data_IF_143558663377
#
_entry.id   IF_143558663377
#
_cell.length_a   1.000
_cell.length_b   1.000
_cell.length_c   1.000
_cell.angle_alpha   90.00
_cell.angle_beta   90.00
_cell.angle_gamma   90.00
#
_symmetry.space_group_name_H-M   'P 1'
#
loop_
_entity.id
_entity.type
_entity.pdbx_description
1 polymer ?
#
# COMPACT_ATOMS: atom_id res chain seq x y z
N UNK A 1 16.88 -53.08 -16.28
CA UNK A 1 17.69 -53.22 -15.47
C UNK A 1 19.01 -52.22 -15.51
N UNK A 2 19.13 -51.45 -15.06
CA UNK A 2 20.32 -51.04 -14.55
C UNK A 2 20.19 -50.11 -13.57
N UNK A 3 20.07 -49.74 -12.22
CA UNK A 3 20.05 -49.42 -11.11
C UNK A 3 21.45 -48.34 -11.04
N UNK A 4 21.30 -47.44 -10.61
CA UNK A 4 22.58 -46.56 -10.26
C UNK A 4 22.60 -45.58 -8.98
N UNK A 5 23.11 -46.57 -8.49
CA UNK A 5 23.43 -46.32 -6.99
C UNK A 5 24.53 -45.21 -6.58
N UNK A 6 24.21 -44.14 -6.15
CA UNK A 6 25.29 -42.87 -5.71
C UNK A 6 25.41 -42.82 -4.04
N UNK A 7 25.87 -43.54 -3.67
CA UNK A 7 26.13 -43.16 -2.22
C UNK A 7 26.83 -42.22 -1.48
N UNK A 8 26.40 -40.95 -0.27
CA UNK A 8 26.93 -39.92 0.19
C UNK A 8 28.12 -40.72 1.63
N UNK A 9 29.58 -39.68 1.28
CA UNK A 9 29.83 -40.06 2.16
C UNK A 9 30.34 -38.51 3.21
N UNK A 10 29.62 -38.69 4.91
CA UNK A 10 29.90 -37.27 4.93
C UNK A 10 31.13 -36.81 5.81
N UNK A 11 31.63 -35.38 5.55
CA UNK A 11 32.50 -34.90 6.00
C UNK A 11 32.51 -34.67 7.93
N UNK A 12 33.41 -34.96 8.44
CA UNK A 12 33.72 -34.50 9.46
C UNK A 12 34.59 -33.22 10.22
N UNK A 13 34.09 -32.37 11.16
CA UNK A 13 34.56 -31.50 11.40
C UNK A 13 35.45 -31.11 12.98
N UNK A 14 36.90 -30.55 12.89
CA UNK A 14 37.80 -30.09 13.99
C UNK A 14 37.71 -29.21 14.26
N UNK A 15 37.55 -28.70 15.51
CA UNK A 15 38.06 -26.97 16.12
C UNK A 15 39.26 -26.94 16.22
N UNK A 16 39.90 -25.58 16.03
CA UNK A 16 41.08 -25.24 16.15
C UNK A 16 40.94 -24.16 17.26
N UNK A 17 40.99 -23.83 18.14
CA UNK A 17 41.34 -22.62 19.54
C UNK A 17 42.81 -21.97 18.93
N UNK A 18 42.50 -20.81 18.71
CA UNK A 18 43.39 -19.72 19.38
C UNK A 18 43.06 -18.20 19.07
N UNK A 19 42.99 -17.95 20.45
CA UNK A 19 43.11 -16.51 21.09
C UNK A 19 43.54 -15.15 19.90
N UNK A 20 42.74 -14.11 20.74
CA UNK A 20 42.54 -12.19 20.95
C UNK A 20 43.63 -11.70 19.77
N UNK A 21 43.49 -10.73 18.99
CA UNK A 21 43.48 -9.39 18.97
C UNK A 21 43.04 -8.59 17.87
N UNK A 22 42.57 -7.59 17.82
CA UNK A 22 42.28 -6.15 16.63
C UNK A 22 41.22 -6.71 15.60
N UNK A 23 40.45 -5.33 15.92
CA UNK A 23 39.60 -5.40 14.62
C UNK A 23 39.78 -5.57 13.28
N UNK A 24 38.68 -6.45 12.95
CA UNK A 24 38.16 -5.52 11.11
C UNK A 24 37.18 -6.64 10.95
N UNK A 25 35.88 -6.55 10.63
CA UNK A 25 34.94 -7.13 10.08
C UNK A 25 35.63 -8.32 9.38
N UNK A 26 35.27 -9.43 9.62
CA UNK A 26 35.00 -10.62 8.72
C UNK A 26 33.86 -11.34 8.92
N UNK A 27 33.24 -10.97 7.32
CA UNK A 27 31.65 -11.81 7.24
C UNK A 27 32.82 -13.50 6.39
N UNK A 28 32.06 -14.59 7.10
CA UNK A 28 33.07 -15.98 6.77
C UNK A 28 31.69 -16.28 5.15
N UNK A 29 32.19 -16.43 4.25
CA UNK A 29 31.40 -16.90 3.38
C UNK A 29 32.16 -18.29 3.58
N UNK A 30 31.41 -19.16 3.07
CA UNK A 30 31.41 -20.52 3.19
C UNK A 30 31.84 -20.83 1.54
N UNK A 31 32.90 -21.11 0.68
CA UNK A 31 33.50 -21.21 -0.27
C UNK A 31 32.97 -22.95 -1.06
N UNK A 32 31.78 -23.14 -1.29
CA UNK A 32 31.72 -24.77 -1.44
C UNK A 32 31.73 -24.34 -2.88
N UNK A 33 33.24 -25.16 -3.68
CA UNK A 33 33.87 -25.02 -4.63
C UNK A 33 32.88 -26.46 -5.79
N UNK A 34 31.94 -25.88 -6.68
CA UNK A 34 31.97 -26.76 -7.86
C UNK A 34 32.54 -26.66 -8.83
N UNK A 35 33.35 -27.38 -9.45
CA UNK A 35 34.54 -27.43 -10.67
C UNK A 35 32.69 -27.25 -11.81
N UNK A 36 32.59 -26.05 -12.45
CA UNK A 36 31.69 -26.39 -13.59
C UNK A 36 31.90 -25.53 -14.37
N UNK A 37 32.77 -25.72 -14.86
CA UNK A 37 33.17 -24.50 -16.11
C UNK A 37 31.80 -24.68 -17.26
N UNK A 38 31.29 -23.39 -17.24
CA UNK A 38 30.77 -22.14 -18.26
C UNK A 38 30.28 -21.00 -17.44
N UNK A 39 30.60 -19.46 -18.09
CA UNK A 39 30.25 -18.68 -17.71
C UNK A 39 28.21 -18.42 -16.73
N UNK A 40 28.67 -18.25 -16.00
CA UNK A 40 27.68 -17.86 -14.49
C UNK A 40 27.33 -15.93 -14.82
N UNK A 41 26.50 -16.03 -16.12
CA UNK A 41 26.34 -14.57 -16.19
C UNK A 41 25.26 -13.55 -14.93
N UNK A 42 25.79 -13.06 -13.89
CA UNK A 42 25.08 -12.53 -12.57
C UNK A 42 24.19 -11.41 -13.54
N UNK A 43 22.69 -12.00 -13.23
CA UNK A 43 22.02 -11.07 -13.36
C UNK A 43 21.12 -10.39 -12.14
N UNK A 44 21.23 -9.14 -11.68
CA UNK A 44 20.74 -8.35 -10.61
C UNK A 44 19.86 -7.73 -11.27
N UNK A 45 18.52 -7.04 -10.85
CA UNK A 45 17.27 -6.26 -10.96
C UNK A 45 17.52 -5.61 -9.63
N UNK A 46 17.17 -3.85 -10.08
CA UNK A 46 16.80 -2.75 -9.20
C UNK A 46 15.12 -2.82 -8.82
N UNK A 47 14.48 -3.73 -9.44
CA UNK A 47 12.78 -3.75 -8.87
C UNK A 47 12.55 -5.11 -9.25
N UNK A 48 11.34 -5.27 -8.20
CA UNK A 48 10.60 -6.71 -8.05
C UNK A 48 10.34 -6.87 -9.22
N UNK A 49 10.51 -8.34 -9.57
CA UNK A 49 10.24 -8.57 -10.75
C UNK A 49 8.81 -9.26 -10.41
N UNK A 50 8.60 -10.64 -9.73
CA UNK A 50 7.07 -11.02 -9.48
C UNK A 50 5.97 -9.56 -9.11
N UNK A 51 6.30 -8.45 -9.33
CA UNK A 51 5.59 -7.32 -9.22
C UNK A 51 5.25 -6.02 -10.32
N UNK A 52 6.02 -6.52 -11.60
CA UNK A 52 6.27 -5.59 -12.57
C UNK A 52 5.82 -6.44 -13.93
N UNK A 53 5.42 -7.77 -13.88
CA UNK A 53 4.61 -8.03 -15.45
C UNK A 53 3.53 -9.10 -15.66
N UNK A 54 2.46 -8.21 -16.69
CA UNK A 54 1.65 -8.60 -17.40
C UNK A 54 1.48 -10.25 -17.43
N UNK A 55 0.41 -10.66 -17.85
CA UNK A 55 0.18 -11.67 -18.50
C UNK A 55 1.25 -12.90 -19.24
N UNK A 56 1.50 -13.95 -18.96
CA UNK A 56 2.46 -14.73 -18.47
C UNK A 56 3.95 -14.76 -18.26
N UNK A 57 4.35 -15.43 -17.58
CA UNK A 57 5.92 -15.51 -17.14
C UNK A 57 7.22 -15.40 -18.14
N UNK A 58 7.16 -14.24 -18.86
CA UNK A 58 7.86 -14.58 -19.87
C UNK A 58 9.78 -14.56 -19.44
N UNK A 59 10.34 -13.76 -18.74
CA UNK A 59 10.93 -13.26 -18.44
C UNK A 59 11.46 -14.49 -17.31
N UNK A 60 10.95 -14.69 -16.16
CA UNK A 60 11.24 -16.33 -15.67
C UNK A 60 11.61 -17.33 -16.72
N UNK A 61 10.62 -17.45 -17.53
CA UNK A 61 10.91 -18.10 -18.42
C UNK A 61 11.68 -18.71 -18.78
N UNK A 62 12.36 -17.27 -18.78
CA UNK A 62 13.86 -16.85 -20.10
C UNK A 62 14.60 -17.45 -19.41
N UNK A 63 14.81 -17.14 -18.06
CA UNK A 63 15.25 -17.79 -16.36
C UNK A 63 15.49 -19.42 -16.52
N UNK A 64 14.53 -20.27 -16.88
CA UNK A 64 14.75 -21.17 -16.92
C UNK A 64 14.57 -22.05 -17.97
N UNK A 65 14.40 -20.93 -19.47
CA UNK A 65 14.88 -21.97 -21.00
C UNK A 65 15.75 -20.56 -21.42
N UNK A 66 16.78 -21.38 -21.89
CA UNK A 66 17.91 -20.56 -22.92
C UNK A 66 17.36 -20.82 -24.21
N UNK A 67 16.23 -20.08 -24.46
CA UNK A 67 15.26 -19.69 -25.82
C UNK A 67 15.09 -18.20 -26.46
N UNK A 68 16.35 -17.50 -26.09
CA UNK A 68 15.78 -16.06 -26.81
C UNK A 68 14.91 -16.32 -28.47
N UNK A 69 13.74 -16.34 -28.31
CA UNK A 69 13.13 -16.34 -29.86
C UNK A 69 12.82 -14.63 -30.09
N UNK A 70 13.72 -14.53 -30.91
CA UNK A 70 13.20 -12.65 -31.16
C UNK A 70 11.60 -12.39 -31.50
N UNK A 71 11.27 -11.85 -30.34
CA UNK A 71 10.05 -10.87 -30.16
C UNK A 71 10.41 -9.42 -30.65
N UNK A 72 9.57 -8.67 -31.69
CA UNK A 72 9.79 -7.46 -32.29
C UNK A 72 9.90 -6.60 -31.02
N UNK A 73 10.32 -5.71 -30.42
CA UNK A 73 10.12 -5.24 -29.02
C UNK A 73 9.03 -3.90 -29.83
N UNK A 74 7.96 -4.13 -28.77
CA UNK A 74 6.96 -2.81 -28.89
C UNK A 74 7.67 -1.86 -29.22
N UNK A 75 6.92 -0.29 -30.10
CA UNK A 75 7.52 0.59 -30.34
C UNK A 75 7.73 0.96 -28.77
N UNK A 76 8.96 1.20 -28.47
CA UNK A 76 9.33 2.46 -27.80
C UNK A 76 9.16 3.63 -27.55
N UNK A 77 8.41 3.89 -26.55
CA UNK A 77 8.41 5.39 -26.10
C UNK A 77 8.69 5.32 -25.06
N UNK A 78 10.11 6.36 -25.16
CA UNK A 78 10.86 6.42 -24.23
C UNK A 78 10.66 7.04 -23.17
N UNK A 79 9.99 6.51 -21.95
CA UNK A 79 9.38 6.81 -20.52
C UNK A 79 10.04 8.10 -19.95
N UNK A 80 9.48 9.14 -19.77
CA UNK A 80 10.39 10.50 -19.41
C UNK A 80 10.45 10.63 -18.18
N UNK A 81 9.38 9.86 -17.43
CA UNK A 81 9.28 9.89 -15.84
C UNK A 81 8.89 8.86 -15.58
N UNK A 82 8.47 9.07 -14.04
CA UNK A 82 7.56 7.37 -13.04
C UNK A 82 6.24 8.01 -13.72
N UNK A 83 5.81 6.65 -14.21
CA UNK A 83 4.19 6.39 -14.64
C UNK A 83 3.37 6.96 -13.77
N UNK A 84 2.67 7.75 -13.55
CA UNK A 84 1.33 8.16 -12.74
C UNK A 84 0.26 7.08 -12.93
N UNK A 85 -0.23 6.03 -11.29
CA UNK A 85 -0.71 5.01 -11.15
C UNK A 85 -1.85 5.29 -10.48
N UNK A 86 -2.62 3.80 -11.04
CA UNK A 86 -4.49 3.63 -10.86
C UNK A 86 -4.59 2.76 -9.97
N UNK A 87 -4.81 3.03 -8.95
CA UNK A 87 -4.84 1.99 -7.43
C UNK A 87 -6.37 1.81 -7.34
N UNK A 88 -6.77 0.30 -7.05
CA UNK A 88 -7.91 0.02 -6.74
C UNK A 88 -8.04 -0.49 -5.41
N UNK A 89 -8.99 -0.25 -4.72
CA UNK A 89 -9.27 -0.58 -3.39
C UNK A 89 -10.44 -1.05 -2.89
N UNK A 90 -10.57 -1.94 -2.43
CA UNK A 90 -11.45 -2.85 -1.65
C UNK A 90 -11.49 -3.10 -0.07
N UNK A 91 -12.80 -2.69 0.24
CA UNK A 91 -13.06 -2.74 1.71
C UNK A 91 -13.48 -4.59 2.39
N UNK A 92 -12.66 -4.84 3.22
CA UNK A 92 -12.98 -6.01 3.97
C UNK A 92 -13.77 -6.31 5.24
N UNK A 93 -15.01 -6.78 4.91
CA UNK A 93 -15.44 -6.57 6.37
C UNK A 93 -16.03 -8.00 6.52
N UNK A 94 -16.09 -8.08 7.74
CA UNK A 94 -17.12 -9.40 8.07
C UNK A 94 -18.43 -9.29 8.30
N UNK A 95 -19.34 -10.42 7.62
CA UNK A 95 -20.83 -10.19 7.53
C UNK A 95 -21.31 -11.11 9.15
N UNK A 96 -21.98 -10.94 9.45
CA UNK A 96 -22.59 -11.40 10.37
C UNK A 96 -22.62 -12.78 10.64
N UNK A 97 -22.72 -13.80 9.80
CA UNK A 97 -21.96 -15.26 9.97
C UNK A 97 -20.25 -15.89 10.03
N UNK A 98 -19.99 -14.18 10.35
CA UNK A 98 -18.21 -14.40 10.23
C UNK A 98 -17.57 -13.90 8.56
N UNK A 99 -18.23 -14.18 7.51
CA UNK A 99 -17.26 -14.32 6.35
C UNK A 99 -17.26 -13.21 6.04
N UNK A 100 -15.76 -13.43 5.64
CA UNK A 100 -15.37 -11.34 4.91
C UNK A 100 -15.87 -11.19 3.66
N UNK A 101 -16.49 -10.16 3.54
CA UNK A 101 -17.10 -9.54 2.64
C UNK A 101 -16.57 -8.59 2.29
N UNK A 102 -16.82 -7.78 0.68
CA UNK A 102 -16.99 -6.31 0.26
C UNK A 102 -18.20 -5.72 -0.08
N UNK A 103 -17.41 -4.22 0.51
CA UNK A 103 -18.73 -3.57 0.37
C UNK A 103 -18.43 -3.04 -0.61
N UNK A 104 -20.10 -2.57 -1.68
CA UNK A 104 -20.30 -1.66 -3.04
C UNK A 104 -20.47 -0.06 -2.50
N UNK A 105 -19.00 0.49 -1.44
CA UNK A 105 -19.00 1.65 -2.23
C UNK A 105 -20.55 2.79 -0.98
N UNK A 106 -21.49 2.14 -0.82
CA UNK A 106 -22.64 2.89 -0.22
C UNK A 106 -23.03 2.30 0.78
N UNK A 107 -23.75 3.01 1.23
CA UNK A 107 -24.35 2.42 3.01
C UNK A 107 -24.67 1.50 3.19
N UNK A 108 -24.05 0.59 3.79
CA UNK A 108 -24.73 -0.57 5.06
C UNK A 108 -25.62 -1.08 4.53
N UNK A 109 -26.25 -1.55 3.38
CA UNK A 109 -26.55 -3.16 3.34
C UNK A 109 -26.19 -4.07 2.64
N UNK A 110 -25.13 -5.52 3.05
CA UNK A 110 -24.59 -7.08 3.20
C UNK A 110 -25.38 -7.57 3.25
N UNK A 111 -26.98 -7.77 2.90
CA UNK A 111 -27.58 -8.84 3.50
C UNK A 111 -27.34 -9.89 2.13
N UNK A 112 -26.58 -10.64 2.09
CA UNK A 112 -26.96 -12.32 1.16
C UNK A 112 -27.67 -13.09 1.84
N UNK A 113 -28.80 -13.25 1.10
CA UNK A 113 -29.19 -14.48 1.40
C UNK A 113 -29.19 -15.64 1.00
N UNK A 114 -28.03 -16.74 1.46
CA UNK A 114 -27.79 -17.75 1.20
C UNK A 114 -27.76 -18.77 2.51
N UNK A 115 -28.14 -19.40 2.97
CA UNK A 115 -28.12 -20.10 4.44
C UNK A 115 -27.23 -21.73 3.81
N UNK A 116 -25.98 -21.60 4.29
CA UNK A 116 -25.16 -22.68 4.60
C UNK A 116 -24.11 -22.55 5.58
N UNK A 117 -24.40 -23.14 6.73
CA UNK A 117 -22.95 -23.22 7.44
C UNK A 117 -22.08 -23.97 7.36
N UNK A 118 -21.03 -23.97 6.57
CA UNK A 118 -19.24 -24.32 6.64
C UNK A 118 -18.11 -23.76 5.94
N UNK A 119 -17.07 -23.27 5.85
CA UNK A 119 -16.12 -22.57 5.73
C UNK A 119 -16.41 -20.79 5.12
N UNK A 120 -15.69 -20.16 5.62
CA UNK A 120 -16.03 -18.93 5.92
C UNK A 120 -15.12 -18.45 4.35
N UNK A 121 -16.47 -17.26 3.64
CA UNK A 121 -16.44 -17.21 1.95
C UNK A 121 -15.06 -16.38 2.19
N UNK A 122 -13.79 -16.80 1.71
CA UNK A 122 -12.78 -15.87 1.46
C UNK A 122 -12.36 -14.98 0.07
N UNK A 123 -13.56 -16.33 -0.59
CA UNK A 123 -13.81 -15.67 -2.44
C UNK A 123 -13.55 -14.50 -2.72
N UNK A 124 -14.92 -13.48 -2.34
CA UNK A 124 -15.46 -12.32 -2.95
C UNK A 124 -14.08 -11.72 -2.91
N UNK A 125 -13.01 -11.23 -1.47
CA UNK A 125 -12.26 -10.69 -1.83
C UNK A 125 -10.88 -10.10 -2.59
N UNK A 126 -10.78 -11.77 -2.76
CA UNK A 126 -9.37 -12.46 -3.45
C UNK A 126 -10.06 -12.61 -5.20
N UNK A 127 -11.37 -12.92 -5.49
CA UNK A 127 -11.97 -12.66 -6.70
C UNK A 127 -11.73 -11.21 -7.49
N UNK A 128 -11.93 -10.55 -6.11
CA UNK A 128 -12.49 -8.88 -6.72
C UNK A 128 -11.00 -8.29 -6.91
N UNK A 129 -9.85 -8.42 -5.89
CA UNK A 129 -8.61 -8.30 -6.22
C UNK A 129 -7.59 -8.40 -7.68
N UNK A 130 -8.41 -10.38 -8.39
CA UNK A 130 -7.89 -10.79 -9.23
C UNK A 130 -8.65 -9.87 -10.47
N UNK A 131 -9.75 -9.54 -10.41
CA UNK A 131 -10.08 -9.20 -11.63
C UNK A 131 -9.87 -7.44 -11.64
N UNK A 132 -9.62 -6.67 -10.58
CA UNK A 132 -8.54 -5.42 -10.88
C UNK A 132 -7.21 -5.53 -11.12
N UNK A 133 -6.73 -6.43 -10.82
CA UNK A 133 -5.32 -6.59 -11.82
C UNK A 133 -5.58 -6.84 -13.49
N UNK A 134 -6.09 -7.57 -13.28
CA UNK A 134 -7.01 -8.06 -14.95
C UNK A 134 -7.16 -7.07 -15.56
N UNK A 135 -8.25 -6.14 -15.25
CA UNK A 135 -8.83 -4.84 -15.56
C UNK A 135 -7.52 -4.05 -15.55
N UNK A 136 -6.47 -4.29 -15.34
CA UNK A 136 -5.28 -3.24 -15.56
C UNK A 136 -4.87 -2.29 -14.00
N UNK A 137 -5.21 -2.90 -12.68
CA UNK A 137 -4.61 -2.17 -11.99
C UNK A 137 -3.10 -1.71 -11.14
N UNK A 138 -2.34 -1.25 -11.05
CA UNK A 138 -1.12 -0.29 -10.96
C UNK A 138 -0.71 -1.42 -9.35
N UNK A 139 -2.41 -1.26 -9.11
CA UNK A 139 -1.95 -1.68 -6.92
C UNK A 139 -3.21 -2.17 -6.39
N UNK A 140 -3.04 -2.73 -5.62
CA UNK A 140 -4.31 -3.32 -4.48
C UNK A 140 -4.45 -2.91 -3.86
N UNK A 141 -5.33 -2.15 -2.93
CA UNK A 141 -5.05 -1.67 -1.46
C UNK A 141 -6.38 -2.51 -0.92
N UNK A 142 -6.46 -3.12 -0.05
CA UNK A 142 -7.16 -3.91 0.91
C UNK A 142 -7.55 -2.78 2.39
N UNK A 143 -8.84 -2.62 2.52
CA UNK A 143 -9.02 -2.21 4.14
C UNK A 143 -9.85 -2.77 4.82
N UNK A 144 -8.78 -3.53 5.30
CA UNK A 144 -9.30 -4.19 6.82
C UNK A 144 -9.94 -3.36 7.80
N UNK A 145 -11.70 -3.62 7.61
CA UNK A 145 -12.56 -3.21 8.46
C UNK A 145 -12.63 -4.19 9.44
N UNK A 146 -12.31 -5.40 9.70
CA UNK A 146 -12.53 -6.42 10.44
C UNK A 146 -12.19 -6.08 11.82
N UNK A 147 -13.18 -6.37 12.54
CA UNK A 147 -13.60 -6.46 13.94
C UNK A 147 -12.78 -7.56 14.94
N UNK A 148 -11.52 -8.11 14.53
CA UNK A 148 -11.07 -9.35 14.73
C UNK A 148 -9.87 -9.18 16.04
N UNK A 149 -9.96 -8.12 16.74
CA UNK A 149 -9.02 -7.79 17.53
C UNK A 149 -8.90 -8.89 18.96
N UNK A 150 -9.35 -9.80 19.32
CA UNK A 150 -9.52 -11.17 20.21
C UNK A 150 -9.13 -12.05 19.10
N UNK A 151 -8.73 -12.01 18.09
CA UNK A 151 -8.28 -13.46 17.68
C UNK A 151 -6.57 -13.20 18.31
N UNK A 152 -6.17 -14.17 18.23
CA UNK A 152 -4.31 -14.62 17.59
C UNK A 152 -4.02 -14.14 16.58
N UNK A 153 -2.96 -13.40 16.42
CA UNK A 153 -2.61 -12.86 15.13
C UNK A 153 -2.49 -13.59 13.93
N UNK A 154 -1.92 -14.78 14.14
CA UNK A 154 -1.44 -16.10 13.16
C UNK A 154 -3.07 -16.64 12.20
N UNK A 155 -4.31 -15.95 13.00
CA UNK A 155 -5.72 -16.64 12.86
C UNK A 155 -6.09 -15.20 12.18
N UNK A 156 -5.84 -14.34 12.03
CA UNK A 156 -6.53 -12.85 11.65
C UNK A 156 -7.10 -13.59 9.64
N UNK A 157 -7.90 -13.33 9.62
CA UNK A 157 -8.80 -13.81 8.31
C UNK A 157 -7.95 -13.10 7.01
N UNK A 158 -7.66 -11.72 7.29
CA UNK A 158 -7.53 -10.76 6.08
C UNK A 158 -6.01 -11.48 6.04
N UNK A 159 -5.29 -12.21 6.53
CA UNK A 159 -3.76 -12.97 6.13
C UNK A 159 -4.08 -14.04 5.12
N UNK A 160 -4.87 -14.54 5.28
CA UNK A 160 -5.27 -15.59 4.39
C UNK A 160 -5.64 -14.90 2.84
N UNK A 161 -6.72 -13.73 3.09
CA UNK A 161 -6.90 -13.03 2.06
C UNK A 161 -5.50 -12.80 1.15
N UNK A 162 -4.63 -12.27 1.87
CA UNK A 162 -3.66 -11.83 1.13
C UNK A 162 -2.51 -12.85 0.90
N UNK A 163 -2.58 -13.91 1.56
CA UNK A 163 -1.83 -15.58 0.78
C UNK A 163 -2.80 -15.53 -0.37
N UNK A 164 -4.03 -15.92 -0.61
CA UNK A 164 -4.86 -16.26 -1.46
C UNK A 164 -4.86 -15.02 -2.78
N UNK A 165 -4.60 -14.05 -2.22
CA UNK A 165 -4.78 -12.70 -3.13
C UNK A 165 -2.84 -12.96 -4.54
N UNK A 166 -2.11 -13.16 -3.73
CA UNK A 166 -0.61 -12.96 -3.71
C UNK A 166 -0.36 -14.13 -4.62
N UNK A 167 -1.31 -15.26 -5.12
CA UNK A 167 -0.97 -16.34 -5.62
C UNK A 167 -0.94 -15.88 -6.97
N UNK A 168 -2.17 -14.77 -7.04
CA UNK A 168 -3.09 -14.57 -8.65
C UNK A 168 -2.94 -12.60 -8.88
N UNK A 169 -2.09 -12.13 -8.04
CA UNK A 169 -1.70 -10.94 -8.47
C UNK A 169 -0.55 -10.34 -8.30
N UNK A 170 0.11 -9.75 -8.84
CA UNK A 170 1.67 -9.55 -9.36
C UNK A 170 1.79 -8.39 -9.36
N UNK A 171 0.87 -7.80 -9.13
CA UNK A 171 0.93 -6.27 -8.96
C UNK A 171 1.06 -5.96 -6.87
N UNK A 172 1.72 -4.67 -6.92
CA UNK A 172 1.59 -4.56 -5.05
C UNK A 172 0.54 -4.58 -4.73
N UNK A 173 0.56 -5.54 -3.66
CA UNK A 173 -0.44 -5.20 -2.55
C UNK A 173 -0.22 -4.51 -1.48
N UNK A 174 -1.22 -3.69 -0.99
CA UNK A 174 -1.22 -2.52 0.29
C UNK A 174 -2.08 -3.36 1.25
N UNK A 175 -2.15 -3.44 2.45
CA UNK A 175 -3.14 -3.38 3.61
C UNK A 175 -3.03 -2.50 4.46
N UNK A 176 -4.37 -1.71 4.84
CA UNK A 176 -4.32 -0.67 5.81
C UNK A 176 -5.49 -1.67 6.78
N UNK A 177 -5.47 -0.73 8.05
CA UNK A 177 -6.60 -1.53 9.68
C UNK A 177 -5.81 -2.94 10.08
N UNK A 178 -5.66 -2.21 11.30
CA UNK A 178 -5.31 -3.47 12.16
C UNK A 178 -3.70 -3.04 12.91
N UNK A 179 -3.06 -2.36 12.18
CA UNK A 179 -1.48 -2.34 11.77
C UNK A 179 -1.31 -1.07 13.21
N UNK A 180 -1.16 -2.02 14.67
CA UNK A 180 -1.14 -1.37 15.86
C UNK A 180 -0.64 -2.52 16.91
N UNK A 181 -0.14 -1.92 17.98
CA UNK A 181 0.12 -3.12 19.29
C UNK A 181 -1.17 -3.47 19.38
N UNK A 182 -1.23 -4.38 19.83
CA UNK A 182 -2.69 -5.24 20.68
C UNK A 182 -2.00 -6.27 21.55
N UNK A 183 -3.11 -6.96 22.22
CA UNK A 183 -3.46 -7.95 23.04
C UNK A 183 -4.56 -8.70 22.33
N UNK A 184 -3.98 -9.82 22.53
CA UNK A 184 -4.84 -10.96 22.27
C UNK A 184 -5.65 -11.45 23.05
N UNK A 185 -7.35 -12.20 22.89
CA UNK A 185 -7.86 -13.12 24.38
C UNK A 185 -7.58 -13.94 24.67
N UNK A 186 -5.88 -14.35 24.43
CA UNK A 186 -4.93 -15.44 25.33
C UNK A 186 -3.98 -14.93 26.27
N UNK A 187 -4.42 -13.11 26.25
CA UNK A 187 -3.40 -12.11 27.22
C UNK A 187 -1.79 -12.17 26.36
N UNK A 188 -1.39 -12.52 24.89
CA UNK A 188 -0.04 -12.41 24.38
C UNK A 188 -0.17 -11.07 24.00
N UNK A 189 0.77 -10.42 24.02
CA UNK A 189 0.77 -8.70 23.42
C UNK A 189 1.84 -8.86 22.10
N UNK A 190 1.23 -8.18 20.82
CA UNK A 190 2.17 -8.31 19.82
C UNK A 190 2.01 -6.74 19.37
N UNK A 191 3.85 -6.68 19.33
CA UNK A 191 4.23 -5.26 18.75
C UNK A 191 3.43 -4.73 16.83
N UNK A 192 2.99 -3.45 17.32
CA UNK A 192 2.74 -3.14 15.50
C UNK A 192 3.96 -3.61 14.71
N UNK A 193 5.33 -3.77 14.65
CA UNK A 193 6.35 -4.45 13.97
C UNK A 193 5.67 -6.12 13.79
N UNK A 194 5.45 -6.56 15.11
CA UNK A 194 4.99 -7.80 14.45
C UNK A 194 3.94 -8.25 13.38
N UNK A 195 2.95 -7.17 13.71
CA UNK A 195 1.56 -7.22 12.86
C UNK A 195 1.99 -7.21 11.63
N UNK A 196 2.63 -6.15 10.85
CA UNK A 196 3.22 -5.51 9.87
C UNK A 196 4.11 -6.87 9.17
N UNK A 197 5.06 -7.39 10.10
CA UNK A 197 5.48 -8.30 9.70
C UNK A 197 5.15 -9.94 9.14
N UNK A 198 4.51 -10.13 10.18
CA UNK A 198 2.80 -10.99 9.78
C UNK A 198 2.11 -10.81 7.80
N UNK A 199 1.44 -9.54 8.51
CA UNK A 199 1.29 -9.09 6.55
C UNK A 199 2.07 -9.16 5.48
N UNK A 200 3.27 -8.84 5.69
CA UNK A 200 4.07 -9.07 5.00
C UNK A 200 4.50 -10.43 4.39
N UNK A 201 4.38 -11.57 5.49
CA UNK A 201 4.86 -12.64 5.10
C UNK A 201 3.35 -13.07 4.08
N UNK A 202 2.72 -12.72 4.86
CA UNK A 202 1.59 -13.34 4.10
C UNK A 202 0.91 -12.87 2.42
N UNK A 203 1.88 -11.91 2.02
CA UNK A 203 1.59 -11.47 1.23
C UNK A 203 1.72 -9.74 0.51
N UNK A 204 1.31 -9.43 1.51
CA UNK A 204 1.66 -7.70 1.46
C UNK A 204 2.96 -6.64 1.02
N UNK A 205 3.34 -5.93 0.09
CA UNK A 205 4.29 -4.93 -0.17
C UNK A 205 4.66 -3.97 0.75
N UNK A 206 2.98 -3.43 1.15
CA UNK A 206 3.04 -1.98 2.28
C UNK A 206 1.84 -2.65 2.94
N UNK A 207 2.11 -1.86 4.18
CA UNK A 207 0.62 -1.42 5.21
C UNK A 207 0.51 0.24 4.92
N UNK A 208 -0.36 0.21 5.58
CA UNK A 208 -0.88 1.26 6.08
C UNK A 208 -1.47 1.70 7.23
N UNK A 209 -1.17 2.69 7.82
CA UNK A 209 -0.80 3.58 9.35
C UNK A 209 -1.99 4.70 9.02
N UNK A 210 -3.00 4.53 10.21
CA UNK A 210 -4.37 5.75 10.13
C UNK A 210 -3.76 6.15 11.44
N UNK A 211 -4.86 6.02 12.68
CA UNK A 211 -4.77 6.28 14.03
C UNK A 211 -3.40 6.54 14.46
N UNK A 212 -3.07 5.29 14.65
CA UNK A 212 -1.63 5.60 15.24
C UNK A 212 -0.66 6.43 14.28
N UNK A 213 -0.11 6.85 13.36
CA UNK A 213 0.31 7.65 12.49
C UNK A 213 -0.12 8.95 13.00
N UNK A 214 -1.36 9.65 13.42
CA UNK A 214 -1.69 10.72 13.87
C UNK A 214 -0.88 11.17 15.26
N UNK A 215 -1.67 10.06 16.02
CA UNK A 215 -0.55 10.10 17.53
C UNK A 215 0.78 10.27 17.65
N UNK A 216 1.58 9.26 16.58
CA UNK A 216 2.90 9.69 16.31
C UNK A 216 3.11 11.32 16.07
N UNK A 217 2.49 11.60 15.06
CA UNK A 217 2.87 13.01 14.42
C UNK A 217 2.93 14.26 15.84
N UNK A 218 1.80 13.66 16.80
CA UNK A 218 1.38 15.00 17.64
C UNK A 218 2.41 14.83 18.81
N UNK A 219 3.10 13.51 19.09
CA UNK A 219 4.04 13.56 20.00
C UNK A 219 5.26 14.05 19.11
N UNK A 220 5.56 14.14 18.01
CA UNK A 220 6.97 14.12 17.56
C UNK A 220 6.51 16.17 17.38
N UNK A 221 5.27 16.58 16.88
CA UNK A 221 5.43 17.66 16.86
C UNK A 221 5.50 18.48 17.95
N UNK A 222 5.56 18.25 19.51
CA UNK A 222 4.90 18.62 20.99
C UNK A 222 6.45 18.67 21.25
N UNK A 223 7.62 17.75 20.56
CA UNK A 223 8.78 18.01 20.96
C UNK A 223 10.09 17.81 20.36
N UNK A 224 9.76 17.59 19.26
CA UNK A 224 10.74 17.54 17.85
C UNK A 224 11.34 16.62 17.57
N UNK A 225 11.72 15.57 18.41
CA UNK A 225 12.58 14.31 19.22
C UNK A 225 11.68 12.73 18.12
N UNK A 226 12.42 12.47 17.26
CA UNK A 226 12.01 10.63 16.60
C UNK A 226 12.50 9.83 18.18
N UNK A 227 11.68 9.46 18.42
CA UNK A 227 11.65 8.55 19.78
C UNK A 227 12.00 7.64 19.65
N UNK A 228 12.32 6.64 18.22
CA UNK A 228 12.28 5.36 17.64
C UNK A 228 11.39 4.02 17.95
N UNK A 229 10.19 4.46 18.46
CA UNK A 229 9.19 3.36 19.43
C UNK A 229 8.20 3.53 18.66
N UNK A 230 7.36 4.40 17.68
CA UNK A 230 6.30 4.64 16.67
C UNK A 230 6.25 3.69 15.98
N UNK A 231 5.07 3.15 15.74
CA UNK A 231 4.55 2.20 14.49
C UNK A 231 5.62 2.19 13.57
N UNK A 232 5.52 3.74 12.90
CA UNK A 232 5.89 4.56 11.32
C UNK A 232 7.68 4.08 11.55
N UNK A 233 8.47 4.72 12.58
CA UNK A 233 9.99 4.30 13.13
C UNK A 233 10.28 3.06 12.75
N UNK A 234 9.20 2.29 13.93
CA UNK A 234 9.54 0.92 14.07
C UNK A 234 9.60 -0.03 12.83
N UNK A 235 8.56 0.25 11.64
CA UNK A 235 8.21 -0.45 10.34
C UNK A 235 9.38 -0.22 9.60
N UNK A 236 9.70 1.15 9.54
CA UNK A 236 10.38 1.88 8.35
C UNK A 236 11.53 1.24 8.44
N UNK A 237 12.27 1.17 9.79
CA UNK A 237 13.66 1.02 10.21
C UNK A 237 13.89 -0.75 9.21
N UNK A 238 13.21 -1.21 9.71
CA UNK A 238 13.47 -2.84 9.81
C UNK A 238 12.93 -3.11 7.90
N UNK A 239 11.93 -2.52 7.37
CA UNK A 239 11.09 -2.65 6.22
C UNK A 239 11.74 -1.59 4.81
N UNK A 240 12.07 -0.63 5.34
CA UNK A 240 12.18 0.69 4.29
C UNK A 240 10.88 1.59 4.80
N UNK A 241 10.84 2.43 4.06
CA UNK A 241 9.98 3.74 4.41
C UNK A 241 9.25 3.06 3.51
N UNK A 242 9.47 2.79 1.67
CA UNK A 242 8.53 2.37 1.06
C UNK A 242 7.95 1.52 1.03
N UNK A 243 8.22 0.61 2.62
CA UNK A 243 6.85 -0.51 2.81
C UNK A 243 6.00 0.05 4.04
N UNK A 244 5.87 1.61 4.14
CA UNK A 244 5.14 2.41 5.01
C UNK A 244 3.99 3.36 4.45
N UNK A 245 2.72 2.93 4.54
CA UNK A 245 1.95 3.76 3.62
C UNK A 245 1.48 4.61 5.21
N UNK A 246 0.58 6.66 4.96
CA UNK A 246 -0.21 6.68 6.16
C UNK A 246 -0.96 7.00 5.55
N UNK A 247 -2.29 6.32 6.02
CA UNK A 247 -3.97 7.14 5.61
C UNK A 247 -4.13 8.13 6.71
N UNK A 248 -4.45 9.36 6.10
CA UNK A 248 -4.67 10.82 6.28
C UNK A 248 -6.27 10.83 6.12
N UNK A 249 -7.12 11.21 7.18
CA UNK A 249 -8.49 11.20 6.89
C UNK A 249 -8.78 12.65 7.51
N UNK A 250 -8.37 13.67 6.25
CA UNK A 250 -8.92 14.86 6.59
C UNK A 250 -10.59 15.52 6.83
N UNK A 251 -10.54 16.59 7.44
CA UNK A 251 -11.45 17.07 7.04
C UNK A 251 -11.78 18.88 6.97
N UNK A 252 -12.31 19.55 5.76
CA UNK A 252 -12.09 20.47 5.40
C UNK A 252 -12.86 21.52 6.50
N UNK A 253 -12.21 22.42 7.01
CA UNK A 253 -12.41 23.67 8.23
C UNK A 253 -12.40 25.21 7.44
N UNK A 254 -13.50 25.66 7.42
CA UNK A 254 -13.42 27.13 6.84
C UNK A 254 -13.00 28.06 8.01
N UNK A 255 -12.27 29.56 7.28
CA UNK A 255 -11.45 30.07 8.26
C UNK A 255 -11.90 31.30 7.44
N UNK A 256 -12.22 32.92 8.25
CA UNK A 256 -12.21 34.20 7.20
C UNK A 256 -10.89 34.76 6.80
N UNK A 257 -9.61 34.47 7.58
CA UNK A 257 -8.28 34.79 7.52
C UNK A 257 -7.45 33.42 7.67
N UNK A 258 -6.53 33.62 7.00
CA UNK A 258 -5.37 32.77 7.35
C UNK A 258 -4.83 32.52 8.60
N UNK A 259 -5.31 33.72 9.74
CA UNK A 259 -4.17 33.48 11.03
C UNK A 259 -5.17 33.39 12.05
N UNK A 260 -6.70 32.73 11.33
CA UNK A 260 -7.31 32.62 12.81
C UNK A 260 -7.33 31.09 13.16
N UNK A 261 -6.13 30.29 12.55
CA UNK A 261 -5.73 29.06 12.95
C UNK A 261 -3.87 29.14 13.04
N UNK A 262 -3.44 28.66 13.76
CA UNK A 262 -1.97 28.07 13.95
C UNK A 262 -1.85 27.28 12.27
N UNK A 263 -2.46 26.31 11.83
CA UNK A 263 -2.43 25.14 10.39
C UNK A 263 -2.10 25.76 9.49
N UNK A 264 -1.65 25.25 8.89
CA UNK A 264 -1.53 25.95 7.48
C UNK A 264 -3.03 25.84 6.83
N UNK A 265 -2.78 26.82 6.19
CA UNK A 265 -4.57 27.12 5.08
C UNK A 265 -3.89 27.27 4.14
N UNK A 266 -5.36 27.24 3.42
CA UNK A 266 -5.32 27.33 1.66
C UNK A 266 -6.20 27.83 1.32
N UNK A 267 -5.95 28.85 0.20
CA UNK A 267 -6.88 29.69 -0.38
C UNK A 267 -7.99 28.74 -1.23
N UNK A 268 -8.98 28.36 -0.57
CA UNK A 268 -10.18 27.47 -1.55
C UNK A 268 -10.50 28.46 -2.97
N UNK A 269 -10.52 27.22 -3.73
CA UNK A 269 -11.23 27.10 -5.06
C UNK A 269 -12.37 27.38 -4.98
N UNK A 270 -13.30 27.07 -4.01
CA UNK A 270 -14.65 26.93 -3.95
C UNK A 270 -15.21 27.96 -2.95
N UNK A 271 -15.65 28.60 -2.64
CA UNK A 271 -15.94 29.79 -1.26
C UNK A 271 -16.86 29.03 0.20
N UNK A 272 -16.55 29.11 0.71
CA UNK A 272 -17.09 28.26 1.86
C UNK A 272 -18.64 28.92 1.97
N UNK A 273 -19.37 28.08 3.35
CA UNK A 273 -21.05 28.54 2.94
C UNK A 273 -21.32 30.15 4.18
N UNK A 274 -20.35 30.75 4.24
CA UNK A 274 -20.38 32.43 4.54
C UNK A 274 -19.11 33.26 3.79
N UNK A 275 -18.93 32.66 2.78
CA UNK A 275 -18.23 33.09 2.24
C UNK A 275 -16.29 33.33 2.03
N UNK A 276 -16.55 32.51 3.23
CA UNK A 276 -14.61 31.82 3.29
C UNK A 276 -13.90 31.93 2.34
N UNK A 277 -12.81 31.96 1.99
CA UNK A 277 -11.91 32.31 0.87
C UNK A 277 -10.57 31.20 1.82
N UNK A 278 -10.59 30.78 2.74
CA UNK A 278 -9.69 30.03 3.50
C UNK A 278 -9.93 28.68 3.99
N UNK A 279 -8.98 27.38 3.51
CA UNK A 279 -9.90 26.05 4.85
C UNK A 279 -8.49 26.14 5.43
N UNK A 280 -8.57 24.77 6.34
CA UNK A 280 -7.22 24.13 6.86
C UNK A 280 -8.40 22.71 6.43
N UNK A 281 -7.42 21.66 6.95
CA UNK A 281 -7.80 20.31 6.80
C UNK A 281 -7.39 19.49 8.70
N UNK A 282 -8.65 19.36 8.95
CA UNK A 282 -8.26 18.87 10.19
C UNK A 282 -8.47 17.61 10.21
N UNK A 283 -7.48 16.87 11.20
CA UNK A 283 -7.07 15.35 10.82
C UNK A 283 -8.15 14.63 11.93
N UNK A 284 -8.60 13.61 11.34
CA UNK A 284 -9.44 12.95 12.44
C UNK A 284 -8.98 11.10 12.96
N UNK A 285 -9.29 10.60 13.60
CA UNK A 285 -8.61 8.92 13.48
C UNK A 285 -9.97 8.50 14.02
N UNK A 286 -9.65 7.35 14.11
CA UNK A 286 -10.68 6.02 14.46
C UNK A 286 -11.71 5.91 13.30
N UNK A 287 -11.47 6.05 11.92
CA UNK A 287 -12.27 6.00 10.89
C UNK A 287 -13.08 7.15 10.58
N UNK A 288 -12.41 8.41 10.87
CA UNK A 288 -13.16 9.65 10.81
C UNK A 288 -14.08 10.42 11.69
N UNK A 289 -14.22 9.13 13.07
CA UNK A 289 -15.02 9.93 14.18
C UNK A 289 -14.56 11.07 15.34
N UNK A 290 -13.44 10.72 15.19
CA UNK A 290 -12.77 11.52 16.53
C UNK A 290 -11.81 12.95 15.82
N UNK A 291 -12.15 14.03 16.11
CA UNK A 291 -11.31 14.78 15.13
C UNK A 291 -9.81 14.72 16.17
N UNK A 292 -8.88 15.83 15.73
CA UNK A 292 -7.54 16.16 16.08
C UNK A 292 -7.28 17.16 15.56
N UNK A 293 -6.58 17.74 16.64
CA UNK A 293 -5.80 19.55 16.70
C UNK A 293 -4.54 19.28 16.32
N UNK A 294 -4.58 19.01 15.04
CA UNK A 294 -3.58 18.80 13.89
C UNK A 294 -4.21 19.02 12.56
N UNK A 295 -3.38 19.98 11.38
CA UNK A 295 -3.78 19.92 10.06
C UNK A 295 -2.73 18.91 8.84
N UNK A 296 -3.77 18.25 7.87
CA UNK A 296 -3.60 17.42 7.24
C UNK A 296 -2.04 17.43 6.46
N UNK A 297 -1.55 18.68 6.05
CA UNK A 297 -0.21 19.52 5.78
C UNK A 297 0.67 18.94 7.21
N UNK A 298 0.66 19.44 8.58
CA UNK A 298 1.46 19.33 9.55
C UNK A 298 1.79 17.50 9.76
N UNK A 299 0.59 17.20 9.85
CA UNK A 299 0.45 15.87 10.06
C UNK A 299 1.44 14.87 8.54
N UNK A 300 1.18 15.27 7.42
CA UNK A 300 1.89 14.87 6.27
C UNK A 300 3.37 15.11 6.73
N UNK A 301 3.74 16.15 6.97
CA UNK A 301 5.67 16.52 7.23
C UNK A 301 5.81 16.16 8.21
N UNK A 302 5.12 15.75 9.79
CA UNK A 302 5.50 15.45 10.86
C UNK A 302 5.26 13.38 10.23
N UNK A 303 4.82 13.12 9.83
CA UNK A 303 5.00 11.23 9.03
C UNK A 303 5.98 10.90 8.11
N UNK A 304 6.41 12.38 7.06
CA UNK A 304 7.77 11.93 6.53
C UNK A 304 9.03 11.69 7.44
N UNK A 305 8.86 12.75 8.20
CA UNK A 305 10.11 12.63 9.15
C UNK A 305 9.78 11.36 9.70
N UNK A 306 8.93 10.82 10.44
CA UNK A 306 9.15 9.45 11.20
C UNK A 306 9.21 8.24 10.39
N UNK A 307 9.20 8.33 9.20
CA UNK A 307 9.70 7.22 8.19
C UNK A 307 8.37 6.74 7.45
N UNK A 308 7.73 7.64 7.50
CA UNK A 308 6.40 7.19 6.15
C UNK A 308 7.41 7.55 5.05
N UNK A 309 7.07 6.44 3.71
CA UNK A 309 7.21 6.46 2.46
C UNK A 309 6.43 6.87 1.25
N UNK A 310 4.94 6.70 1.94
CA UNK A 310 3.95 6.68 1.16
C UNK A 310 2.83 7.78 1.66
N UNK A 311 1.92 9.12 0.98
CA UNK A 311 0.23 9.18 1.99
C UNK A 311 -0.36 8.54 1.09
N UNK A 312 -1.36 8.19 1.77
CA UNK A 312 -2.71 8.08 1.38
C UNK A 312 -3.78 8.78 1.76
N UNK A 313 -3.67 10.07 1.02
CA UNK A 313 -4.26 11.00 1.70
C UNK A 313 -6.38 11.23 1.49
N UNK A 314 -7.07 10.94 1.85
CA UNK A 314 -8.49 10.85 1.79
C UNK A 314 -9.21 12.05 1.57
N UNK A 315 -10.49 12.02 1.86
CA UNK A 315 -10.70 13.48 2.12
C UNK A 315 -12.24 12.89 2.52
N UNK A 316 -12.57 13.25 3.83
CA UNK A 316 -14.14 13.30 4.36
C UNK A 316 -14.70 13.82 3.29
N UNK A 317 -15.22 14.84 3.36
CA UNK A 317 -15.78 15.38 2.45
C UNK A 317 -16.52 15.41 1.21
N UNK A 318 -15.28 14.80 0.54
CA UNK A 318 -15.54 13.72 -0.85
C UNK A 318 -15.58 12.46 -0.49
N UNK A 319 -15.69 11.87 0.35
CA UNK A 319 -16.09 10.38 0.06
C UNK A 319 -17.29 10.31 -0.13
N UNK A 320 -17.41 8.94 -0.83
CA UNK A 320 -18.76 8.79 -1.67
C UNK A 320 -19.90 9.96 -2.27
N UNK A 321 -19.56 10.63 -2.99
CA UNK A 321 -19.79 11.85 -3.43
C UNK A 321 -20.09 11.68 -4.83
N UNK A 322 -18.60 11.04 -5.06
CA UNK A 322 -18.42 11.25 -7.23
C UNK A 322 -18.07 12.20 -7.45
N UNK A 323 -18.56 13.42 -6.86
CA UNK A 323 -17.46 14.68 -7.26
C UNK A 323 -16.51 15.68 -7.59
N UNK A 324 -15.63 14.18 -7.84
CA UNK A 324 -14.09 14.66 -8.48
C UNK A 324 -13.18 14.60 -6.61
N UNK A 325 -11.73 14.59 -6.94
CA UNK A 325 -10.84 15.07 -5.90
C UNK A 325 -10.75 16.00 -5.43
N UNK A 326 -10.30 16.40 -3.78
CA UNK A 326 -10.35 17.27 -3.23
C UNK A 326 -8.92 18.08 -4.08
N UNK A 327 -9.08 19.50 -4.97
CA UNK A 327 -7.63 19.62 -5.31
C UNK A 327 -6.70 20.15 -4.25
N UNK A 328 -7.57 21.21 -3.91
CA UNK A 328 -6.85 22.08 -3.16
C UNK A 328 -6.36 21.65 -1.65
N UNK A 329 -6.92 20.63 -1.01
CA UNK A 329 -6.24 19.25 -0.45
C UNK A 329 -4.93 18.83 -0.92
N UNK A 330 -5.01 18.12 -2.19
CA UNK A 330 -4.25 17.15 -2.38
C UNK A 330 -2.76 18.02 -3.02
N UNK A 331 -3.17 19.55 -3.64
CA UNK A 331 -2.01 20.28 -3.90
C UNK A 331 -1.20 20.80 -3.21
N UNK A 332 -2.20 21.03 -1.67
CA UNK A 332 -1.19 21.44 -0.24
C UNK A 332 -0.53 20.29 0.50
N UNK A 333 -0.73 19.07 0.64
CA UNK A 333 0.12 17.87 1.00
C UNK A 333 1.25 17.95 -0.38
N UNK A 334 0.70 17.55 -1.30
CA UNK A 334 1.66 16.85 -2.64
C UNK A 334 3.24 18.11 -2.81
N UNK A 335 2.69 19.19 -2.61
CA UNK A 335 3.60 20.35 -2.40
C UNK A 335 4.11 20.24 -1.26
N UNK A 336 4.10 20.07 0.07
CA UNK A 336 4.40 19.79 1.28
C UNK A 336 5.62 18.96 1.39
N UNK A 337 5.27 17.43 1.03
CA UNK A 337 6.25 16.63 1.57
C UNK A 337 6.96 15.92 0.08
N UNK A 338 8.08 15.54 -0.01
CA UNK A 338 8.76 14.58 -0.92
C UNK A 338 8.15 13.30 -1.16
N UNK A 339 8.07 12.46 0.05
CA UNK A 339 7.15 11.29 -0.59
C UNK A 339 5.89 11.45 -1.34
N UNK A 340 5.12 10.26 -2.24
CA UNK A 340 4.55 10.18 -3.21
C UNK A 340 3.01 10.33 -2.35
N UNK A 341 2.36 10.87 -3.17
CA UNK A 341 0.61 11.40 -2.21
C UNK A 341 -0.03 10.43 -3.19
N UNK A 342 -0.63 9.76 -2.73
CA UNK A 342 -1.93 8.97 -3.41
C UNK A 342 -3.33 9.98 -2.90
N UNK A 343 -3.68 10.44 -3.86
CA UNK A 343 -5.64 11.58 -4.32
C UNK A 343 -6.01 9.91 -3.92
N UNK A 344 -7.13 10.47 -2.94
CA UNK A 344 -8.07 9.15 -2.70
C UNK A 344 -9.85 9.90 -2.56
N UNK A 345 -10.71 9.25 -2.35
CA UNK A 345 -12.18 9.85 -2.35
C UNK A 345 -12.49 11.15 -2.98
N UNK A 346 -13.71 10.59 -3.72
CA UNK A 346 -14.49 11.74 -4.34
C UNK A 346 -14.37 11.48 -6.21
N UNK A 347 -13.50 10.22 -6.57
CA UNK A 347 -13.87 9.78 -8.06
C UNK A 347 -14.90 9.72 -8.10
N UNK A 348 -15.30 9.87 -9.32
CA UNK A 348 -16.61 9.82 -10.02
C UNK A 348 -16.17 9.53 -11.96
N UNK A 349 -15.56 9.79 -12.47
CA UNK A 349 -15.47 10.08 -13.87
C UNK A 349 -14.20 9.74 -14.18
N UNK A 350 -13.86 9.43 -15.30
CA UNK A 350 -12.11 9.44 -15.82
C UNK A 350 -11.66 10.93 -15.73
N UNK A 351 -12.48 12.10 -16.28
CA UNK A 351 -11.53 13.01 -16.28
C UNK A 351 -11.40 13.53 -14.91
N UNK A 352 -11.81 13.04 -13.52
CA UNK A 352 -11.36 13.31 -12.26
C UNK A 352 -10.05 12.86 -11.93
N UNK A 353 -9.35 11.61 -12.85
CA UNK A 353 -8.19 11.33 -13.09
C UNK A 353 -7.62 12.23 -13.65
N UNK A 354 -7.53 12.65 -14.79
CA UNK A 354 -6.78 13.68 -15.51
C UNK A 354 -6.53 14.97 -14.79
N UNK A 355 -7.49 14.95 -14.00
CA UNK A 355 -7.72 16.51 -13.50
C UNK A 355 -6.81 16.95 -12.36
N UNK A 356 -6.58 15.62 -11.23
CA UNK A 356 -5.45 15.63 -10.49
C UNK A 356 -4.70 15.69 -10.98
N UNK A 357 -4.18 14.78 -12.09
CA UNK A 357 -2.84 14.69 -11.96
C UNK A 357 -2.25 15.79 -13.01
N UNK A 358 -2.97 16.64 -13.61
CA UNK A 358 -2.97 17.95 -14.16
C UNK A 358 -2.46 18.97 -12.92
N UNK A 359 -3.52 19.05 -12.39
CA UNK A 359 -3.66 20.32 -11.25
C UNK A 359 -2.55 20.14 -10.17
N UNK A 360 -2.46 18.51 -9.77
CA UNK A 360 -1.48 18.28 -8.72
C UNK A 360 -0.02 17.46 -8.85
N UNK A 361 0.66 17.78 -7.68
CA UNK A 361 1.77 16.98 -7.59
C UNK A 361 1.82 15.06 -7.39
N UNK A 362 0.38 14.66 -7.09
CA UNK A 362 -0.05 13.61 -6.79
C UNK A 362 0.52 12.14 -7.74
N UNK A 363 1.05 11.49 -7.07
CA UNK A 363 1.83 10.29 -8.01
C UNK A 363 0.84 8.97 -8.08
N UNK A 364 0.11 9.15 -7.50
CA UNK A 364 -1.24 8.18 -8.34
C UNK A 364 -2.76 8.29 -7.74
N UNK A 365 -3.98 7.90 -8.30
CA UNK A 365 -5.05 8.20 -7.61
C UNK A 365 -5.90 6.75 -7.69
N UNK A 366 -6.34 7.10 -6.58
CA UNK A 366 -6.79 5.44 -5.73
C UNK A 366 -8.59 6.12 -5.67
N UNK A 367 -9.30 4.40 -6.42
CA UNK A 367 -10.95 4.86 -6.44
C UNK A 367 -11.25 3.40 -5.96
N UNK A 368 -12.51 3.12 -5.38
CA UNK A 368 -13.00 1.70 -4.58
C UNK A 368 -14.18 1.74 -5.65
N UNK A 369 -15.61 2.72 -5.20
CA UNK A 369 -16.88 3.06 -5.36
C UNK A 369 -17.21 2.60 -6.95
N UNK A 370 -16.15 3.50 -7.75
CA UNK A 370 -16.82 3.57 -9.42
C UNK A 370 -16.30 1.79 -9.66
N UNK A 371 -15.16 1.38 -9.41
CA UNK A 371 -14.91 -0.06 -9.95
C UNK A 371 -15.43 -1.11 -9.45
N UNK A 372 -15.55 -1.36 -8.32
CA UNK A 372 -16.48 -2.64 -7.77
C UNK A 372 -17.53 -2.49 -8.33
N UNK A 373 -18.33 -1.31 -8.94
CA UNK A 373 -19.83 -1.22 -9.43
C UNK A 373 -19.63 -1.02 -10.79
N UNK A 374 -18.51 -0.94 -11.36
CA UNK A 374 -18.17 -1.01 -12.89
C UNK A 374 -18.87 0.16 -13.60
N UNK A 375 -18.79 1.16 -13.05
CA UNK A 375 -19.65 2.80 -13.25
C UNK A 375 -18.28 3.40 -13.90
N UNK A 376 -17.28 3.20 -13.67
CA UNK A 376 -16.05 3.74 -14.29
C UNK A 376 -14.97 2.34 -14.77
N UNK A 377 -14.39 1.94 -15.36
CA UNK A 377 -13.92 0.66 -15.84
C UNK A 377 -12.06 1.33 -15.66
N UNK A 378 -11.13 0.44 -15.31
CA UNK A 378 -9.96 1.04 -14.82
C UNK A 378 -9.39 0.91 -15.91
N UNK A 379 -9.47 0.29 -17.26
CA UNK A 379 -8.94 0.54 -18.49
C UNK A 379 -9.36 1.81 -18.66
N UNK A 380 -11.03 1.99 -18.85
CA UNK A 380 -11.33 3.58 -19.54
C UNK A 380 -10.55 4.66 -18.66
N UNK A 381 -10.17 4.34 -17.33
CA UNK A 381 -9.32 5.59 -16.99
C UNK A 381 -7.97 6.15 -17.61
N UNK A 382 -7.18 4.68 -17.98
CA UNK A 382 -6.14 4.45 -18.26
C UNK A 382 -5.92 5.01 -20.02
N UNK A 383 -6.97 4.42 -20.55
CA UNK A 383 -7.30 5.14 -22.07
C UNK A 383 -7.41 6.83 -22.05
N UNK A 384 -8.26 6.95 -21.30
CA UNK A 384 -8.41 8.99 -21.22
C UNK A 384 -7.07 9.73 -20.32
N UNK A 385 -5.89 8.42 -19.86
CA UNK A 385 -4.93 9.03 -19.09
C UNK A 385 -4.08 9.46 -20.19
N UNK A 386 -3.84 8.38 -21.20
CA UNK A 386 -2.71 8.52 -22.27
C UNK A 386 -3.40 9.33 -23.19
N UNK A 387 -4.76 9.67 -23.54
CA UNK A 387 -5.10 10.59 -24.10
C UNK A 387 -5.26 12.54 -23.54
N UNK A 388 -4.65 12.03 -22.80
CA UNK A 388 -4.75 13.42 -21.91
C UNK A 388 -3.18 13.49 -21.85
N UNK A 389 -2.39 12.40 -22.47
CA UNK A 389 -0.82 12.72 -22.38
C UNK A 389 -0.34 12.28 -21.01
N UNK A 390 -0.97 11.90 -19.84
CA UNK A 390 -0.50 11.46 -18.53
C UNK A 390 0.21 9.65 -18.99
N UNK A 391 1.50 10.00 -18.32
CA UNK A 391 2.22 8.71 -19.10
C UNK A 391 1.54 7.78 -17.74
N UNK A 392 0.66 6.37 -18.41
CA UNK A 392 0.44 5.78 -17.19
C UNK A 392 1.40 4.01 -17.28
N UNK A 393 0.93 2.91 -17.15
CA UNK A 393 1.10 2.02 -17.24
C UNK A 393 -0.16 1.01 -17.99
N UNK A 394 0.13 0.59 -19.39
CA UNK A 394 -0.62 -0.16 -20.15
C UNK A 394 -0.44 -1.50 -20.08
N UNK A 395 -1.51 -2.20 -19.82
CA UNK A 395 -1.68 -3.80 -19.77
C UNK A 395 -1.75 -3.89 -21.20
#
# INVERSE_FOLDING_TARGET
MATMCTSFTPITLYPQMLTETGFHRHVTTVRVSYHLSRWATLRQFSFTQRRVELLDFPFLKNFSVLTLQGQRAPAHRKASKLAKRVIACLDVRSNDNGDLVVTKGDQYDVRDHSSSKEVRNLGKPVELASQYYIDGADEVSFLNITGFRAFPLGDLPMLEVLRCASEKVFVPLTVGGGIRDFTDGSGRYYSSLEVASEYFRSGADKISIGSDAVFAAEAYLQTGVKTGKSSLEQISRVYGNQAVVVSIDPRRVYVKSPDEVQFRTVKVSSKGPLGEEYAWYQCTVSGGRDSRPIGAYELAKAVEELGAGEILLNCIDCDGQGGGFDIDLIKMVSDAVTIPVIASSGAGSVEHFSEVFEKTNASAALAAGIFHRKEVPILAVKEHLVDSGVEVRMQ
#
